data_IF_646660351690
#
_entry.id   IF_646660351690
#
_cell.length_a   1.000
_cell.length_b   1.000
_cell.length_c   1.000
_cell.angle_alpha   90.00
_cell.angle_beta   90.00
_cell.angle_gamma   90.00
#
_symmetry.space_group_name_H-M   'P 1'
#
loop_
_entity.id
_entity.type
_entity.pdbx_description
1 polymer ?
#
# COMPACT_ATOMS: atom_id res chain seq x y z
N UNK A 1 -26.89 -28.33 -33.43
CA UNK A 1 -26.00 -28.85 -32.25
C UNK A 1 -26.31 -28.04 -30.82
N UNK A 2 -26.94 -28.27 -30.44
CA UNK A 2 -27.53 -27.50 -28.94
C UNK A 2 -26.65 -27.53 -27.72
N UNK A 3 -25.93 -28.33 -27.76
CA UNK A 3 -25.02 -28.33 -26.52
C UNK A 3 -23.60 -27.35 -26.75
N UNK A 4 -23.24 -26.99 -27.90
CA UNK A 4 -22.23 -26.16 -28.02
C UNK A 4 -22.34 -24.93 -27.57
N UNK A 5 -23.75 -24.50 -27.52
CA UNK A 5 -23.95 -22.82 -27.44
C UNK A 5 -24.04 -22.90 -25.60
N UNK A 6 -25.11 -23.86 -25.32
CA UNK A 6 -24.85 -23.93 -23.69
C UNK A 6 -23.50 -24.05 -22.95
N UNK A 7 -22.62 -24.68 -23.44
CA UNK A 7 -20.91 -24.79 -23.17
C UNK A 7 -20.45 -23.30 -22.89
N UNK A 8 -20.36 -22.97 -24.53
CA UNK A 8 -20.15 -21.28 -24.46
C UNK A 8 -20.65 -20.20 -23.12
N UNK A 9 -21.70 -20.22 -22.93
CA UNK A 9 -22.56 -19.43 -21.87
C UNK A 9 -21.58 -19.64 -20.57
N UNK A 10 -21.57 -20.64 -20.29
CA UNK A 10 -21.28 -21.44 -18.79
C UNK A 10 -19.88 -21.03 -19.07
N UNK A 11 -18.85 -21.10 -19.86
CA UNK A 11 -17.47 -20.60 -20.18
C UNK A 11 -17.63 -18.94 -20.06
N UNK A 12 -18.15 -18.32 -20.64
CA UNK A 12 -18.22 -17.13 -20.52
C UNK A 12 -18.43 -16.25 -19.31
N UNK A 13 -19.33 -17.10 -18.11
CA UNK A 13 -19.23 -16.52 -17.04
C UNK A 13 -18.54 -16.64 -15.95
N UNK A 14 -17.94 -18.17 -16.41
CA UNK A 14 -16.31 -18.69 -15.73
C UNK A 14 -15.73 -17.59 -15.76
N UNK A 15 -15.17 -16.72 -17.44
CA UNK A 15 -14.33 -15.85 -17.42
C UNK A 15 -14.78 -14.42 -17.18
N UNK A 16 -15.91 -14.28 -16.64
CA UNK A 16 -16.29 -13.37 -16.23
C UNK A 16 -16.29 -12.80 -15.04
N UNK A 17 -16.60 -14.00 -14.07
CA UNK A 17 -15.98 -14.12 -12.80
C UNK A 17 -15.15 -13.95 -12.23
N UNK A 18 -14.02 -14.64 -13.10
CA UNK A 18 -12.55 -14.63 -12.84
C UNK A 18 -12.38 -13.29 -12.88
N UNK A 19 -12.21 -12.53 -14.07
CA UNK A 19 -11.64 -10.73 -14.10
C UNK A 19 -12.95 -10.19 -13.23
N UNK A 20 -13.43 -10.38 -12.50
CA UNK A 20 -14.35 -9.50 -11.72
C UNK A 20 -12.91 -9.62 -10.87
N UNK A 21 -12.84 -11.13 -10.14
CA UNK A 21 -12.03 -11.24 -9.20
C UNK A 21 -10.69 -10.96 -8.72
N UNK A 22 -10.12 -10.69 -10.22
CA UNK A 22 -9.24 -10.08 -10.44
C UNK A 22 -9.12 -8.64 -10.12
N UNK A 23 -9.85 -7.86 -10.49
CA UNK A 23 -10.37 -6.97 -10.54
C UNK A 23 -10.72 -6.13 -9.25
N UNK A 24 -11.21 -6.57 -8.50
CA UNK A 24 -11.60 -6.57 -6.73
C UNK A 24 -9.95 -6.79 -6.49
N UNK A 25 -9.51 -8.01 -6.38
CA UNK A 25 -8.36 -7.84 -5.57
C UNK A 25 -7.08 -6.66 -6.34
N UNK A 26 -7.62 -6.20 -7.12
CA UNK A 26 -6.72 -4.93 -7.80
C UNK A 26 -7.14 -3.51 -6.87
N UNK A 27 -8.23 -3.73 -6.70
CA UNK A 27 -8.87 -2.69 -6.43
C UNK A 27 -8.21 -2.29 -4.87
N UNK A 28 -8.55 -3.89 -3.59
CA UNK A 28 -8.37 -4.08 -2.61
C UNK A 28 -7.12 -3.24 -2.21
N UNK A 29 -6.09 -3.95 -3.05
CA UNK A 29 -4.45 -2.81 -3.24
C UNK A 29 -4.32 -1.87 -3.24
N UNK A 30 -5.18 -1.43 -4.61
CA UNK A 30 -5.06 0.24 -4.15
C UNK A 30 -5.64 0.77 -3.31
N UNK A 31 -6.80 0.10 -3.14
CA UNK A 31 -7.37 0.93 -1.45
C UNK A 31 -6.50 1.00 -0.01
N UNK A 32 -5.91 -0.46 -0.08
CA UNK A 32 -4.80 -0.51 0.48
C UNK A 32 -3.73 0.64 0.88
N UNK A 33 -3.16 0.44 -0.46
CA UNK A 33 -2.38 1.81 -1.17
C UNK A 33 -2.12 2.93 -0.06
N UNK A 34 -3.58 3.48 -0.86
CA UNK A 34 -4.23 4.52 -0.52
C UNK A 34 -3.81 5.09 0.94
N UNK A 35 -4.74 3.95 1.87
CA UNK A 35 -4.60 4.29 2.80
C UNK A 35 -3.53 3.90 3.58
N UNK A 36 -2.92 3.38 3.28
CA UNK A 36 -1.34 3.40 3.84
C UNK A 36 -0.24 5.02 3.17
N UNK A 37 -0.61 5.53 2.32
CA UNK A 37 -0.14 6.34 1.74
C UNK A 37 -0.47 7.86 3.09
N UNK A 38 -2.13 7.46 3.32
CA UNK A 38 -2.74 8.64 3.61
C UNK A 38 -2.27 8.81 5.07
N UNK A 39 -2.07 7.24 5.60
CA UNK A 39 -1.73 7.39 7.23
C UNK A 39 0.07 7.70 6.96
N UNK A 40 0.88 7.55 6.27
CA UNK A 40 1.96 7.88 5.92
C UNK A 40 2.11 9.56 5.92
N UNK A 41 1.29 9.96 5.13
CA UNK A 41 1.12 11.70 5.44
C UNK A 41 1.32 12.20 6.45
N UNK A 42 0.14 11.69 7.36
CA UNK A 42 0.12 12.21 8.38
C UNK A 42 0.61 12.13 9.69
N UNK A 43 1.38 11.46 9.61
CA UNK A 43 2.67 10.66 10.34
C UNK A 43 3.79 11.77 10.40
N UNK A 44 4.54 11.87 8.52
CA UNK A 44 5.37 12.94 8.31
C UNK A 44 4.62 14.27 8.49
N UNK A 45 3.46 14.59 8.71
CA UNK A 45 3.23 16.12 9.03
C UNK A 45 3.24 16.25 10.82
N UNK A 46 3.17 15.43 11.26
CA UNK A 46 3.20 15.16 12.66
C UNK A 46 4.54 15.22 13.30
N UNK A 47 5.51 14.67 12.43
CA UNK A 47 7.16 14.65 12.75
C UNK A 47 7.29 16.17 12.02
N UNK A 48 7.01 16.42 11.31
CA UNK A 48 7.27 18.22 10.75
C UNK A 48 7.39 18.96 11.50
N UNK A 49 5.92 18.69 12.39
CA UNK A 49 5.68 20.00 13.55
C UNK A 49 6.45 19.68 14.75
N UNK A 50 6.70 18.49 15.36
CA UNK A 50 7.07 18.18 16.52
C UNK A 50 8.42 18.06 16.73
N UNK A 51 9.21 18.03 14.98
CA UNK A 51 10.69 18.75 15.23
C UNK A 51 11.49 19.14 14.52
N UNK A 52 11.28 20.22 14.61
CA UNK A 52 11.45 22.12 13.85
C UNK A 52 12.72 21.92 13.51
N UNK A 53 13.78 21.31 14.19
CA UNK A 53 15.13 21.24 14.10
C UNK A 53 15.44 20.63 12.76
N UNK A 54 14.47 19.42 12.74
CA UNK A 54 15.42 18.55 11.64
C UNK A 54 14.79 18.65 10.56
N UNK A 55 15.86 18.77 9.80
CA UNK A 55 15.29 18.97 8.24
C UNK A 55 14.77 17.76 7.38
N UNK A 56 14.35 18.26 6.36
CA UNK A 56 13.14 17.12 5.92
C UNK A 56 13.57 15.38 5.78
N UNK A 57 15.22 15.65 5.22
CA UNK A 57 16.14 13.96 4.91
C UNK A 57 16.10 13.42 6.15
N UNK A 58 16.45 14.39 7.25
CA UNK A 58 16.47 13.83 8.57
C UNK A 58 15.64 13.25 8.85
N UNK A 59 14.23 14.08 8.92
CA UNK A 59 12.32 12.95 9.43
C UNK A 59 12.63 11.83 8.60
N UNK A 60 12.77 11.97 7.42
CA UNK A 60 12.60 10.63 6.56
C UNK A 60 13.26 9.65 6.59
N UNK A 61 14.68 10.06 7.14
CA UNK A 61 15.25 8.73 7.39
C UNK A 61 15.24 8.31 8.72
N UNK A 62 15.24 9.28 9.96
CA UNK A 62 15.17 9.12 10.99
C UNK A 62 13.78 8.61 11.82
N UNK A 63 12.89 8.42 10.87
CA UNK A 63 11.09 7.84 11.29
C UNK A 63 11.07 6.23 10.58
N UNK A 64 12.10 6.48 9.55
CA UNK A 64 11.51 4.79 8.91
C UNK A 64 11.14 5.36 7.49
N UNK A 65 10.66 6.06 6.85
CA UNK A 65 10.82 6.70 5.99
C UNK A 65 11.28 5.95 4.70
N UNK A 66 12.09 6.39 4.74
CA UNK A 66 13.39 5.94 4.20
C UNK A 66 14.83 4.93 4.69
N UNK A 67 14.48 4.15 4.30
CA UNK A 67 15.86 3.03 4.87
C UNK A 67 16.89 2.49 3.31
N UNK A 68 18.11 2.87 3.73
CA UNK A 68 19.44 3.01 2.62
C UNK A 68 18.92 1.65 2.03
N UNK A 69 19.14 0.40 2.09
CA UNK A 69 18.85 -0.98 1.49
C UNK A 69 17.52 -0.89 0.90
N UNK A 70 16.42 -0.08 0.88
CA UNK A 70 15.34 -0.57 0.31
C UNK A 70 14.88 0.67 -0.56
N UNK A 71 14.73 -0.03 -2.01
CA UNK A 71 13.99 0.83 -3.21
C UNK A 71 12.83 1.48 -2.29
N UNK A 72 12.72 2.64 -2.84
CA UNK A 72 11.33 3.23 -1.66
C UNK A 72 10.39 3.33 -2.89
N UNK A 73 11.36 3.50 -4.20
CA UNK A 73 10.18 4.11 -5.03
C UNK A 73 9.65 2.46 -6.09
N UNK A 74 10.10 1.26 -5.39
CA UNK A 74 9.18 0.17 -5.51
C UNK A 74 8.35 -0.74 -4.32
N UNK A 75 8.99 0.18 -3.29
CA UNK A 75 8.45 -0.50 -2.04
C UNK A 75 7.20 -0.25 -1.70
N UNK A 76 6.30 -1.34 -1.66
CA UNK A 76 4.92 -1.25 -1.28
C UNK A 76 4.47 -0.46 -0.17
N UNK A 77 3.52 0.72 -0.17
CA UNK A 77 3.42 1.72 0.39
C UNK A 77 2.93 1.02 2.13
N UNK A 78 2.00 -0.04 2.24
CA UNK A 78 1.60 -0.67 3.61
C UNK A 78 3.53 -1.09 3.69
N UNK A 79 4.31 -1.49 3.37
CA UNK A 79 5.52 -2.20 4.04
C UNK A 79 6.06 -0.54 4.41
N UNK A 80 6.18 0.34 3.77
CA UNK A 80 6.67 1.18 4.43
C UNK A 80 6.01 1.93 6.00
N UNK A 81 4.81 1.67 5.39
CA UNK A 81 3.94 2.56 7.08
C UNK A 81 4.36 1.14 8.10
N UNK A 82 4.22 0.28 7.96
CA UNK A 82 4.86 -0.59 8.86
C UNK A 82 5.90 -0.84 9.48
N UNK A 83 7.21 -0.36 8.82
CA UNK A 83 8.57 0.46 9.41
C UNK A 83 7.99 1.61 10.04
N UNK A 84 7.69 3.08 9.65
CA UNK A 84 7.46 4.03 10.10
C UNK A 84 6.70 3.75 11.19
N UNK A 85 5.71 2.54 11.82
CA UNK A 85 4.95 2.35 12.51
C UNK A 85 5.75 1.36 14.03
N UNK A 86 6.88 0.82 13.50
CA UNK A 86 7.57 0.21 14.40
C UNK A 86 8.72 0.94 14.50
N UNK A 87 9.03 2.16 14.20
CA UNK A 87 10.09 2.86 14.64
C UNK A 87 9.29 4.15 15.31
N UNK A 88 8.42 4.31 15.14
CA UNK A 88 7.66 5.18 16.49
C UNK A 88 7.37 4.61 17.72
N UNK A 89 6.63 2.78 17.77
CA UNK A 89 6.53 2.34 18.61
C UNK A 89 8.09 1.61 19.64
N UNK A 90 8.92 1.97 18.94
CA UNK A 90 10.19 1.76 19.19
C UNK A 90 11.33 2.58 20.21
N UNK A 91 10.73 4.10 19.35
CA UNK A 91 11.14 5.67 20.20
C UNK A 91 9.94 5.73 21.71
N UNK A 92 8.88 5.13 21.38
CA UNK A 92 7.88 5.45 23.14
C UNK A 92 8.18 4.63 23.62
N UNK A 93 9.22 3.59 23.36
CA UNK A 93 9.54 2.80 24.96
C UNK A 93 11.03 2.83 24.95
#
# INVERSE_FOLDING_TARGET
MAQSHEVRVIVNKMFQERERRAQQKIQEKISHRQEANRELIQNLSAYVEMYPDLRFGQILEGFGFVVEDTDLFNEESVDTLERVRKVAFEENH
#
